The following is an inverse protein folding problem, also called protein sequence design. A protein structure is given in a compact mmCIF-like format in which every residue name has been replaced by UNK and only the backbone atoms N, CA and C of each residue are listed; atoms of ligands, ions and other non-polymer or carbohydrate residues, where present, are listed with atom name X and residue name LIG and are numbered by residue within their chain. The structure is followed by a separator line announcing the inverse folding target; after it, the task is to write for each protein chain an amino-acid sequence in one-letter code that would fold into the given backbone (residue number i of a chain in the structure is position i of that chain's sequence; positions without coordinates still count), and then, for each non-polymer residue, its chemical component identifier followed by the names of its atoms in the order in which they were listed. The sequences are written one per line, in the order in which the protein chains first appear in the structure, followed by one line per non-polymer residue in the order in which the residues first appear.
data_IF_450505141393
#
_entry.id   IF_450505141393
#
_cell.length_a   1.000
_cell.length_b   1.000
_cell.length_c   1.000
_cell.angle_alpha   90.00
_cell.angle_beta   90.00
_cell.angle_gamma   90.00
#
_symmetry.space_group_name_H-M   'P 1'
#
loop_
_entity.id
_entity.type
_entity.pdbx_description
1 polymer ?
#
# COMPACT_ATOMS: atom_id res chain seq x y z
N UNK A 1 8.91 1.80 8.71
CA UNK A 1 10.50 0.81 8.18
C UNK A 1 10.99 0.02 9.38
N UNK A 2 11.15 0.16 10.34
CA UNK A 2 12.23 -0.48 11.04
C UNK A 2 11.67 -1.87 11.49
N UNK A 3 9.69 -1.82 11.77
CA UNK A 3 9.49 -2.67 12.19
C UNK A 3 8.61 -4.04 11.07
N UNK A 4 9.16 -3.50 9.85
CA UNK A 4 9.36 -4.33 8.99
C UNK A 4 10.50 -5.27 8.59
N UNK A 5 11.82 -4.25 8.75
CA UNK A 5 13.39 -5.33 9.58
C UNK A 5 13.34 -6.47 10.67
N UNK A 6 12.63 -5.72 12.02
CA UNK A 6 12.38 -6.53 12.51
C UNK A 6 11.62 -7.78 12.49
N UNK A 7 10.27 -7.65 12.00
CA UNK A 7 9.79 -8.87 11.16
C UNK A 7 10.48 -9.70 10.23
N UNK A 8 10.79 -9.06 9.06
CA UNK A 8 12.32 -9.85 8.39
C UNK A 8 13.21 -10.85 9.32
N UNK A 9 13.65 -10.37 10.06
CA UNK A 9 15.13 -10.12 11.11
C UNK A 9 14.45 -11.54 11.60
N UNK A 10 13.11 -11.47 12.31
CA UNK A 10 12.31 -12.68 13.15
C UNK A 10 11.75 -14.07 12.59
N UNK A 11 11.63 -14.07 11.13
CA UNK A 11 11.51 -15.37 9.99
C UNK A 11 12.40 -16.33 9.73
N UNK A 12 11.56 -17.59 10.16
CA UNK A 12 12.29 -18.63 10.08
C UNK A 12 13.20 -18.91 8.55
N UNK A 13 13.31 -18.53 7.51
CA UNK A 13 13.62 -19.20 5.83
C UNK A 13 14.33 -20.45 5.92
N UNK A 14 14.56 -21.25 6.88
CA UNK A 14 14.12 -22.68 6.44
C UNK A 14 13.15 -23.58 5.76
N UNK A 15 12.11 -22.05 6.48
CA UNK A 15 10.39 -22.89 6.57
C UNK A 15 9.48 -22.17 5.18
N UNK A 16 9.82 -21.00 5.24
CA UNK A 16 9.70 -20.14 4.43
C UNK A 16 10.24 -19.26 2.93
N UNK A 17 9.79 -18.72 2.13
CA UNK A 17 10.40 -18.38 1.08
C UNK A 17 10.09 -16.82 1.10
N UNK A 18 10.60 -15.46 1.18
CA UNK A 18 10.06 -14.27 1.09
C UNK A 18 10.29 -13.49 -0.30
N UNK A 19 8.97 -12.79 -0.57
CA UNK A 19 9.27 -11.92 -1.40
C UNK A 19 8.63 -11.00 -1.20
N UNK A 20 9.98 -9.64 -0.91
CA UNK A 20 9.42 -8.06 -0.51
C UNK A 20 9.27 -7.31 -1.61
N UNK A 21 7.98 -6.59 -1.91
CA UNK A 21 7.90 -5.44 -2.74
C UNK A 21 7.81 -4.23 -2.51
N UNK A 22 8.68 -3.24 -2.99
CA UNK A 22 8.64 -1.95 -2.37
C UNK A 22 8.71 -1.26 -3.52
N UNK A 23 8.01 -0.04 -3.48
CA UNK A 23 8.02 1.11 -4.70
C UNK A 23 9.37 1.47 -5.07
N UNK A 24 9.77 1.48 -4.43
CA UNK A 24 11.28 2.34 -4.74
C UNK A 24 12.81 1.58 -4.09
N UNK A 25 13.19 0.86 -4.80
CA UNK A 25 14.97 0.57 -4.00
C UNK A 25 15.60 1.58 -3.46
N UNK A 26 15.70 2.25 -2.51
CA UNK A 26 15.90 3.72 -1.95
C UNK A 26 15.32 4.38 -0.50
N UNK A 27 16.83 4.42 0.11
CA UNK A 27 17.15 4.50 1.56
C UNK A 27 17.55 3.89 2.21
N UNK A 28 17.69 4.46 3.32
CA UNK A 28 18.92 3.56 4.22
C UNK A 28 18.39 2.32 5.01
N UNK A 29 17.52 1.86 4.75
CA UNK A 29 16.57 0.50 5.22
C UNK A 29 16.81 -1.03 4.37
N UNK A 30 17.29 0.20 2.99
CA UNK A 30 17.40 -1.52 1.97
C UNK A 30 18.50 -2.04 2.47
N UNK A 31 19.52 -1.70 2.74
CA UNK A 31 20.80 -2.22 3.51
C UNK A 31 20.95 -3.04 4.35
N UNK A 32 19.65 -3.10 5.03
CA UNK A 32 19.20 -3.74 6.32
C UNK A 32 18.35 -4.80 5.96
N UNK A 33 18.06 -5.32 4.71
CA UNK A 33 17.29 -6.31 4.27
C UNK A 33 17.90 -7.41 4.45
N UNK A 34 17.31 -8.78 4.88
CA UNK A 34 17.80 -9.73 4.99
C UNK A 34 18.44 -10.28 3.77
N UNK A 35 19.45 -11.03 3.67
CA UNK A 35 19.82 -11.52 2.27
C UNK A 35 19.37 -12.46 1.79
N UNK A 36 18.34 -13.57 2.79
CA UNK A 36 17.46 -14.89 2.81
C UNK A 36 16.11 -13.70 1.70
N UNK A 37 15.85 -12.67 1.70
CA UNK A 37 14.16 -12.15 1.39
C UNK A 37 15.22 -11.82 -0.08
N UNK A 38 14.00 -12.55 -1.17
CA UNK A 38 14.10 -11.91 -2.81
C UNK A 38 13.21 -10.92 -2.78
N UNK A 39 14.01 -9.58 -3.04
CA UNK A 39 13.78 -8.22 -3.30
C UNK A 39 13.09 -8.15 -4.53
N UNK A 40 11.98 -8.30 -4.62
CA UNK A 40 11.25 -8.17 -6.44
C UNK A 40 11.93 -6.73 -7.15
N UNK A 41 12.05 -6.86 -8.32
CA UNK A 41 12.29 -5.65 -8.79
C UNK A 41 11.53 -4.70 -9.13
N UNK A 42 11.48 -3.22 -9.14
CA UNK A 42 11.53 -1.90 -9.15
C UNK A 42 10.15 -2.01 -10.14
N UNK A 43 8.78 -2.29 -9.96
CA UNK A 43 7.65 -1.42 -10.93
C UNK A 43 7.67 -0.04 -10.97
N UNK A 44 8.24 0.30 -12.12
CA UNK A 44 7.88 1.99 -12.45
C UNK A 44 6.70 2.41 -12.23
N UNK A 45 5.59 1.72 -12.74
CA UNK A 45 4.33 2.20 -12.70
C UNK A 45 4.12 2.97 -10.57
N UNK A 46 4.45 1.86 -9.93
CA UNK A 46 4.19 2.19 -8.84
C UNK A 46 4.71 3.12 -8.25
N UNK A 47 6.36 3.10 -8.49
CA UNK A 47 6.82 4.69 -8.07
C UNK A 47 6.52 5.97 -8.42
N UNK A 48 4.93 6.31 -9.28
CA UNK A 48 4.49 7.38 -10.08
C UNK A 48 3.75 7.67 -8.97
N UNK A 49 3.74 6.51 -7.80
CA UNK A 49 2.35 6.96 -6.62
C UNK A 49 2.86 8.05 -5.67
N UNK A 50 4.41 8.40 -5.32
CA UNK A 50 4.96 8.85 -4.62
C UNK A 50 5.45 10.30 -5.33
N UNK A 51 5.55 10.22 -6.62
CA UNK A 51 6.15 11.65 -7.51
C UNK A 51 5.15 12.58 -7.69
N UNK A 52 5.63 13.80 -8.08
CA UNK A 52 4.81 15.18 -8.48
C UNK A 52 4.41 14.45 -9.82
N UNK A 53 2.66 15.13 -9.76
CA UNK A 53 1.88 14.99 -10.88
C UNK A 53 2.61 15.03 -12.27
N UNK A 54 3.48 16.53 -12.37
CA UNK A 54 3.86 17.31 -13.77
C UNK A 54 4.50 16.29 -14.13
N UNK A 55 5.62 15.47 -13.45
CA UNK A 55 6.68 14.93 -13.71
C UNK A 55 6.23 12.91 -14.15
N UNK A 56 5.32 12.62 -13.57
CA UNK A 56 4.32 11.38 -14.24
C UNK A 56 3.73 11.86 -15.72
N UNK A 57 3.20 12.91 -15.89
CA UNK A 57 2.39 13.72 -17.00
C UNK A 57 3.62 13.24 -18.18
N UNK A 58 4.69 14.21 -17.88
CA UNK A 58 5.47 14.22 -19.11
C UNK A 58 5.92 12.84 -19.08
N UNK A 59 6.50 11.61 -18.86
CA UNK A 59 6.57 10.21 -18.72
C UNK A 59 5.13 9.50 -19.10
N UNK A 60 4.64 10.00 -19.45
CA UNK A 60 3.10 9.31 -20.45
C UNK A 60 2.05 8.71 -19.37
N UNK A 61 2.42 8.34 -18.22
CA UNK A 61 1.32 8.33 -17.04
C UNK A 61 0.39 8.78 -16.60
N UNK A 62 -0.59 8.91 -17.55
CA UNK A 62 -1.48 10.07 -17.74
C UNK A 62 -3.02 9.35 -17.15
N UNK A 63 -2.96 7.94 -16.72
CA UNK A 63 -4.51 7.51 -16.22
C UNK A 63 -3.65 7.57 -14.74
N UNK A 64 -2.42 7.49 -14.43
CA UNK A 64 -2.29 7.44 -12.41
C UNK A 64 -2.60 9.31 -12.63
N UNK A 65 -2.29 9.91 -13.50
CA UNK A 65 -1.89 11.30 -12.98
C UNK A 65 -4.01 11.56 -13.06
N UNK A 66 -4.62 11.27 -13.92
CA UNK A 66 -6.15 11.66 -14.01
C UNK A 66 -6.55 10.77 -12.46
N UNK A 67 -6.37 9.43 -12.10
CA UNK A 67 -6.58 8.87 -10.93
C UNK A 67 -6.37 9.37 -9.96
N UNK A 68 -5.09 9.85 -9.42
CA UNK A 68 -4.68 11.14 -8.49
C UNK A 68 -5.31 12.54 -8.55
N UNK A 69 -5.57 13.08 -9.85
CA UNK A 69 -6.65 14.47 -9.82
C UNK A 69 -7.71 14.35 -9.75
N UNK A 70 -8.54 12.89 -10.04
CA UNK A 70 -10.15 12.61 -9.33
C UNK A 70 -10.00 12.39 -7.99
N UNK A 71 -8.69 11.52 -7.56
CA UNK A 71 -8.63 11.96 -5.90
C UNK A 71 -8.68 13.27 -5.18
N UNK A 72 -8.23 14.35 -5.39
CA UNK A 72 -8.01 15.29 -5.04
C UNK A 72 -9.72 15.74 -5.01
N UNK A 73 -9.80 15.71 -6.06
CA UNK A 73 -11.72 15.89 -6.52
C UNK A 73 -12.76 15.27 -5.34
N UNK A 74 -12.18 14.04 -5.11
CA UNK A 74 -13.25 13.37 -4.39
C UNK A 74 -12.94 13.51 -2.63
N UNK A 75 -11.92 14.02 -2.51
CA UNK A 75 -11.34 14.65 -1.18
C UNK A 75 -11.96 15.83 -1.23
N UNK A 76 -11.66 16.58 -1.77
CA UNK A 76 -11.98 17.72 -1.82
C UNK A 76 -13.73 18.48 -1.60
N UNK A 77 -14.53 17.31 -2.46
CA UNK A 77 -16.15 17.44 -2.07
C UNK A 77 -16.67 16.13 -0.68
N UNK A 78 -15.63 15.25 -0.19
CA UNK A 78 -15.84 14.49 1.21
C UNK A 78 -15.78 15.74 2.07
N UNK A 79 -14.28 16.49 2.06
CA UNK A 79 -14.18 17.34 3.12
C UNK A 79 -15.46 18.65 3.04
N UNK A 80 -15.56 19.15 2.22
CA UNK A 80 -16.67 20.33 1.97
C UNK A 80 -17.72 19.64 3.27
N UNK A 81 -18.26 18.27 2.62
CA UNK A 81 -19.16 17.82 3.23
C UNK A 81 -19.23 17.61 4.65
N UNK A 82 -18.38 17.42 4.97
CA UNK A 82 -18.16 17.18 6.29
C UNK A 82 -18.00 18.15 6.82
N UNK A 83 -17.15 19.45 6.62
CA UNK A 83 -16.63 20.32 7.21
C UNK A 83 -15.34 20.06 8.08
N UNK A 84 -14.86 19.08 7.58
CA UNK A 84 -13.36 18.88 7.79
C UNK A 84 -11.99 19.31 7.57
N UNK A 85 -11.22 20.38 8.43
CA UNK A 85 -10.49 21.19 8.44
C UNK A 85 -9.07 20.10 7.81
N UNK A 86 -8.99 18.63 8.26
CA UNK A 86 -7.74 18.04 8.32
C UNK A 86 -8.77 16.56 8.10
N UNK A 87 -8.05 16.07 6.79
CA UNK A 87 -8.51 14.53 6.24
C UNK A 87 -7.46 13.34 6.00
N UNK A 88 -7.30 12.51 6.06
CA UNK A 88 -6.29 11.61 5.84
C UNK A 88 -7.10 10.50 4.41
N UNK A 89 -8.29 10.92 4.56
CA UNK A 89 -8.93 10.30 3.47
C UNK A 89 -8.59 10.49 1.78
N UNK A 90 -7.98 11.60 1.73
CA UNK A 90 -7.06 11.62 0.50
C UNK A 90 -6.29 10.46 -0.07
N UNK A 91 -5.25 9.37 0.71
CA UNK A 91 -4.78 8.45 0.85
C UNK A 91 -5.68 7.16 0.98
N UNK A 92 -7.21 7.67 0.33
CA UNK A 92 -7.59 6.35 0.28
C UNK A 92 -7.99 6.87 -0.59
N UNK A 93 -8.95 8.25 -1.29
CA UNK A 93 -8.93 8.09 -2.67
C UNK A 93 -8.30 7.87 -3.80
N UNK A 94 -7.04 8.24 -3.36
CA UNK A 94 -5.55 8.04 -4.38
C UNK A 94 -5.22 6.51 -4.49
N UNK A 95 -5.64 5.78 -2.98
CA UNK A 95 -5.52 4.53 -3.66
C UNK A 95 -6.47 3.61 -4.33
N UNK A 96 -8.19 4.16 -3.84
CA UNK A 96 -8.89 3.80 -5.22
C UNK A 96 -9.18 3.80 -6.59
N UNK A 97 -8.62 5.48 -6.66
CA UNK A 97 -8.54 5.75 -8.36
C UNK A 97 -7.21 5.50 -8.91
N UNK A 98 -6.18 4.62 -8.11
CA UNK A 98 -4.96 4.51 -8.68
C UNK A 98 -4.96 3.06 -9.16
N UNK A 99 -4.90 2.34 -8.31
CA UNK A 99 -5.25 0.56 -7.94
C UNK A 99 -5.54 0.53 -9.37
N UNK A 100 -6.41 0.41 -9.64
CA UNK A 100 -6.99 -0.41 -11.25
C UNK A 100 -6.51 0.17 -12.19
N UNK A 101 -5.30 0.70 -12.28
CA UNK A 101 -4.45 1.02 -13.59
C UNK A 101 -2.70 0.48 -13.05
N UNK A 102 -2.63 -0.07 -11.90
CA UNK A 102 -1.30 -0.82 -11.47
C UNK A 102 -1.49 -2.11 -12.23
N UNK A 103 -0.26 -2.37 -12.64
CA UNK A 103 -0.27 -3.79 -12.67
C UNK A 103 -0.01 -4.78 -11.59
N UNK A 104 0.12 -6.07 -11.66
CA UNK A 104 -0.12 -7.10 -10.44
C UNK A 104 1.33 -7.36 -10.54
N UNK A 105 1.54 -7.63 -8.87
CA UNK A 105 2.92 -7.71 -8.24
C UNK A 105 3.10 -9.24 -8.94
N UNK A 106 4.10 -9.87 -9.31
CA UNK A 106 4.86 -10.55 -9.54
C UNK A 106 3.35 -11.90 -9.93
N UNK A 107 3.18 -11.34 -11.78
CA UNK A 107 2.24 -11.92 -12.51
C UNK A 107 2.67 -13.58 -12.78
N UNK A 108 1.93 -14.35 -11.83
CA UNK A 108 1.89 -15.52 -12.67
C UNK A 108 2.14 -16.50 -11.80
N UNK A 109 2.80 -15.56 -10.42
CA UNK A 109 2.88 -16.66 -8.95
C UNK A 109 1.78 -16.32 -7.80
N UNK A 110 1.30 -17.50 -7.42
CA UNK A 110 0.51 -17.58 -5.95
C UNK A 110 1.11 -17.90 -4.67
N UNK A 111 1.16 -16.58 -3.79
CA UNK A 111 1.61 -17.17 -2.71
C UNK A 111 0.39 -17.70 -1.30
N UNK A 112 1.08 -18.16 -0.58
CA UNK A 112 0.50 -18.94 0.22
C UNK A 112 -0.45 -17.80 1.30
N UNK A 113 0.56 -16.62 1.55
CA UNK A 113 0.58 -15.68 2.40
C UNK A 113 1.27 -14.52 1.62
N UNK A 114 0.04 -13.36 1.71
CA UNK A 114 0.45 -12.12 1.42
C UNK A 114 -0.03 -10.95 2.83
N UNK A 115 1.47 -10.10 2.98
CA UNK A 115 0.75 -9.48 4.10
C UNK A 115 1.51 -7.98 3.29
N UNK A 116 0.05 -7.22 3.47
CA UNK A 116 0.04 -5.71 3.13
C UNK A 116 0.43 -4.77 5.09
N UNK A 117 2.16 -4.79 5.11
CA UNK A 117 2.40 -4.11 5.77
C UNK A 117 2.28 -2.63 5.87
N UNK A 118 1.60 -1.92 5.14
CA UNK A 118 1.75 -0.81 4.88
C UNK A 118 0.61 -0.17 4.26
N UNK A 119 -0.30 0.90 4.50
CA UNK A 119 -1.39 1.65 3.97
C UNK A 119 -0.65 2.40 2.80
N UNK A 120 -1.16 1.84 1.18
CA UNK A 120 -2.59 1.79 0.91
C UNK A 120 -2.89 0.08 0.89
N UNK A 121 -3.69 -0.73 1.33
CA UNK A 121 -3.95 -2.23 1.32
C UNK A 121 -4.63 -2.31 0.17
N UNK A 122 -5.05 -1.54 -0.83
CA UNK A 122 -5.47 -1.68 -1.62
C UNK A 122 -4.45 -2.77 -3.06
N UNK A 123 -3.66 -2.45 -2.67
CA UNK A 123 -2.56 -2.99 -3.60
C UNK A 123 -2.49 -4.11 -3.05
N UNK A 124 -2.12 -5.13 -2.12
CA UNK A 124 -1.98 -6.26 -1.62
C UNK A 124 -3.98 -6.57 -2.21
N UNK A 125 -4.67 -6.02 -2.01
CA UNK A 125 -5.84 -6.55 -2.34
C UNK A 125 -5.97 -6.95 -3.70
N UNK A 126 -5.44 -6.25 -4.43
CA UNK A 126 -6.19 -6.42 -5.53
C UNK A 126 -5.13 -6.78 -6.71
N UNK A 127 -3.71 -6.15 -6.58
CA UNK A 127 -2.03 -6.52 -7.27
C UNK A 127 -1.48 -8.09 -6.75
N UNK A 128 -1.92 -8.56 -5.62
CA UNK A 128 -1.36 -9.52 -5.46
C UNK A 128 -1.93 -10.85 -4.99
N UNK A 129 -1.76 -12.03 -5.90
CA UNK A 129 -2.86 -13.54 -5.83
C UNK A 129 -1.89 -14.19 -4.60
N UNK A 130 -2.97 -14.54 -3.48
CA UNK A 130 -2.50 -15.64 -2.48
C UNK A 130 -3.66 -15.91 -1.87
N UNK A 131 -3.54 -16.95 -1.69
CA UNK A 131 -4.37 -17.79 -0.54
C UNK A 131 -5.06 -17.26 0.97
N UNK A 132 -4.34 -16.85 1.45
CA UNK A 132 -4.32 -15.52 2.13
C UNK A 132 -3.90 -14.10 1.98
N UNK A 133 -4.70 -13.51 2.99
CA UNK A 133 -3.92 -12.04 3.08
C UNK A 133 -4.51 -11.44 4.20
N UNK A 134 -3.21 -10.92 5.23
CA UNK A 134 -3.41 -9.91 6.16
C UNK A 134 -3.27 -8.47 5.95
N UNK A 135 -3.30 -7.81 6.63
CA UNK A 135 -3.43 -6.56 6.70
C UNK A 135 -2.58 -5.89 8.43
N UNK A 136 -1.50 -5.22 8.01
CA UNK A 136 -1.10 -4.70 9.24
C UNK A 136 -1.15 -3.46 9.69
N UNK A 137 -1.27 -3.31 10.83
CA UNK A 137 -1.91 -1.81 11.01
C UNK A 137 -0.94 -1.29 11.60
N UNK A 138 -0.08 0.20 11.51
CA UNK A 138 0.65 0.83 12.09
C UNK A 138 0.02 2.20 12.53
N UNK A 139 -1.40 2.36 12.42
CA UNK A 139 -1.66 4.10 12.53
C UNK A 139 -2.61 4.04 13.54
N UNK A 140 -3.10 4.91 14.83
CA UNK A 140 -4.19 5.08 15.40
C UNK A 140 -5.23 5.86 14.93
N UNK A 141 -6.12 4.77 14.26
CA UNK A 141 -7.33 5.37 13.21
C UNK A 141 -8.19 6.13 14.37
N UNK A 142 -8.12 6.50 15.93
CA UNK A 142 -8.35 7.00 16.79
C UNK A 142 -8.16 8.70 16.29
N UNK A 143 -7.40 9.18 15.58
CA UNK A 143 -6.94 9.93 15.65
C UNK A 143 -7.12 10.82 14.32
N UNK A 144 -7.13 9.98 13.65
CA UNK A 144 -7.42 10.51 11.68
C UNK A 144 -8.98 10.41 11.82
N UNK A 145 -8.95 11.54 10.75
CA UNK A 145 -10.20 11.42 9.87
C UNK A 145 -10.17 10.52 8.53
N UNK A 146 -11.26 9.63 8.69
CA UNK A 146 -10.89 9.09 6.94
C UNK A 146 -12.15 8.55 6.61
N UNK A 147 -12.42 8.17 5.51
CA UNK A 147 -13.95 8.15 5.35
C UNK A 147 -13.96 6.26 5.26
N UNK A 148 -14.51 5.71 5.88
CA UNK A 148 -14.78 4.40 6.81
C UNK A 148 -15.58 3.77 6.01
N UNK A 149 -16.20 3.89 4.91
CA UNK A 149 -17.28 3.43 3.94
C UNK A 149 -16.43 2.87 2.81
N UNK A 150 -15.61 3.59 2.60
CA UNK A 150 -14.49 3.16 1.96
C UNK A 150 -13.39 2.11 2.16
N UNK A 151 -13.11 2.61 3.63
CA UNK A 151 -11.90 1.60 4.53
C UNK A 151 -12.83 0.28 4.63
N UNK A 152 -13.64 0.19 5.12
CA UNK A 152 -13.99 -0.86 5.44
C UNK A 152 -14.17 -2.59 4.87
N UNK A 153 -14.63 -1.95 3.12
CA UNK A 153 -14.41 -3.29 2.14
C UNK A 153 -13.09 -3.08 1.67
N UNK A 154 -11.86 -2.36 2.17
CA UNK A 154 -10.76 -3.03 2.19
C UNK A 154 -9.99 -3.79 2.79
N UNK A 155 -10.63 -3.50 4.28
CA UNK A 155 -10.03 -4.33 5.98
C UNK A 155 -11.10 -5.62 5.53
N UNK A 156 -11.85 -5.75 5.17
CA UNK A 156 -12.98 -7.05 5.06
C UNK A 156 -12.67 -7.85 3.93
N UNK A 157 -11.63 -7.02 3.07
CA UNK A 157 -10.60 -8.32 2.39
C UNK A 157 -9.70 -9.41 2.61
N UNK A 158 -9.50 -8.78 3.88
CA UNK A 158 -8.24 -9.50 4.40
C UNK A 158 -8.16 -10.45 5.80
N UNK A 159 -8.01 -11.76 5.43
CA UNK A 159 -8.22 -12.94 6.45
C UNK A 159 -7.99 -12.67 7.90
N UNK A 160 -6.89 -11.60 8.09
CA UNK A 160 -6.06 -10.98 9.78
C UNK A 160 -5.94 -9.70 9.10
N UNK A 161 -6.03 -8.84 10.17
CA UNK A 161 -5.79 -8.10 10.75
C UNK A 161 -5.11 -7.10 12.04
N UNK A 162 -3.49 -7.22 11.75
CA UNK A 162 -2.57 -7.38 12.58
C UNK A 162 -1.83 -5.83 13.40
N UNK A 163 -2.45 -5.42 14.87
CA UNK A 163 -2.47 -4.49 15.36
C UNK A 163 -1.25 -4.56 16.14
N UNK A 164 -0.28 -3.07 15.93
CA UNK A 164 0.90 -3.46 16.91
C UNK A 164 1.33 -2.71 18.14
N UNK A 165 -0.22 -2.19 18.68
CA UNK A 165 -0.45 -1.82 19.94
C UNK A 165 -1.54 -2.42 20.29
N UNK A 166 -1.70 -2.96 21.65
CA UNK A 166 -3.25 -2.72 22.94
C UNK A 166 -3.59 -1.44 23.05
N UNK A 167 -4.57 -1.41 22.54
CA UNK A 167 -5.68 -0.08 22.73
C UNK A 167 -6.97 -0.42 23.34
#
# INVERSE_FOLDING_TARGET
ERSLIGLLNALDYSRCQVDLFVYRHSGEFMNLIPKEVNLLPEVKKYTTLTRPIRKIIREGYWDIAAGRIAAHLLDWCYRKRRKAKESQAIFQYVADCTTPFLPSINEGRTYDLAISFLTPHNIVRDKVKAQQKWAWIHTDYSFIDINTRRELPVWGAFGRIISISES
#
